data_IF_954808956211
#
_entry.id   IF_954808956211
#
_cell.length_a   1.000
_cell.length_b   1.000
_cell.length_c   1.000
_cell.angle_alpha   90.00
_cell.angle_beta   90.00
_cell.angle_gamma   90.00
#
_symmetry.space_group_name_H-M   'P 1'
#
loop_
_entity.id
_entity.type
_entity.pdbx_description
1 polymer ?
#
# COMPACT_ATOMS: atom_id res chain seq x y z
N UNK A 1 -0.93 28.95 -10.46
CA UNK A 1 -1.68 28.03 -9.42
C UNK A 1 -2.37 26.86 -9.92
N UNK A 2 -3.41 27.46 -10.63
CA UNK A 2 -3.95 25.83 -11.36
C UNK A 2 -3.37 24.78 -12.10
N UNK A 3 -2.62 25.70 -13.27
CA UNK A 3 -1.81 25.19 -14.15
C UNK A 3 -0.63 24.68 -13.03
N UNK A 4 0.03 25.03 -12.35
CA UNK A 4 1.10 24.68 -11.28
C UNK A 4 0.72 23.39 -10.80
N UNK A 5 -0.65 23.39 -10.06
CA UNK A 5 -0.92 22.26 -9.54
C UNK A 5 -1.24 21.68 -10.42
N UNK A 6 -2.11 21.24 -11.58
CA UNK A 6 -2.10 20.37 -12.90
C UNK A 6 -0.66 19.87 -13.46
N UNK A 7 0.01 20.23 -13.25
CA UNK A 7 1.40 20.11 -13.91
C UNK A 7 1.88 19.22 -13.09
N UNK A 8 2.30 19.16 -11.43
CA UNK A 8 2.08 18.49 -10.24
C UNK A 8 1.59 17.31 -10.07
N UNK A 9 0.54 17.17 -10.31
CA UNK A 9 -0.66 16.19 -10.42
C UNK A 9 -0.22 15.37 -11.74
N UNK A 10 0.24 15.29 -13.03
CA UNK A 10 0.84 15.05 -13.89
C UNK A 10 2.24 14.34 -13.63
N UNK A 11 3.04 15.38 -13.02
CA UNK A 11 4.48 14.48 -12.64
C UNK A 11 4.35 13.69 -11.54
N UNK A 12 3.66 13.92 -10.38
CA UNK A 12 3.40 13.04 -9.03
C UNK A 12 2.95 11.78 -10.20
N UNK A 13 2.00 11.23 -10.88
CA UNK A 13 1.60 10.19 -11.41
C UNK A 13 2.43 9.49 -12.16
N UNK A 14 3.24 9.93 -13.09
CA UNK A 14 4.35 9.83 -13.61
C UNK A 14 5.95 9.27 -12.74
N UNK A 15 6.18 10.08 -11.84
CA UNK A 15 6.86 9.27 -10.22
C UNK A 15 5.99 8.22 -9.65
N UNK A 16 4.70 8.16 -9.94
CA UNK A 16 3.80 7.12 -9.21
C UNK A 16 4.30 5.94 -9.71
N UNK A 17 4.24 6.18 -11.35
CA UNK A 17 4.64 5.14 -12.42
C UNK A 17 5.99 4.40 -12.29
N UNK A 18 6.97 5.26 -11.65
CA UNK A 18 8.17 5.15 -11.86
C UNK A 18 8.47 4.10 -10.34
N UNK A 19 8.01 4.65 -9.14
CA UNK A 19 7.79 3.69 -7.71
C UNK A 19 6.99 2.72 -8.12
N UNK A 20 6.29 2.61 -8.42
CA UNK A 20 5.28 1.66 -8.49
C UNK A 20 5.48 0.30 -9.34
N UNK A 21 6.70 0.76 -10.23
CA UNK A 21 6.75 -0.53 -11.34
C UNK A 21 8.45 -0.69 -10.74
N UNK A 22 9.37 -0.25 -10.20
CA UNK A 22 10.49 -0.32 -9.79
C UNK A 22 10.37 -0.89 -8.24
N UNK A 23 10.73 -2.56 -8.56
CA UNK A 23 10.84 -3.40 -7.17
C UNK A 23 11.44 -2.51 -5.93
N UNK A 24 11.74 -2.51 -5.03
CA UNK A 24 12.88 -1.70 -4.23
C UNK A 24 12.80 -0.28 -3.84
N UNK A 25 12.12 0.42 -5.30
CA UNK A 25 12.18 1.99 -5.24
C UNK A 25 10.49 2.57 -4.66
N UNK A 26 10.31 2.52 -3.22
CA UNK A 26 9.25 3.14 -2.36
C UNK A 26 9.03 3.88 -2.30
N UNK A 27 8.11 4.83 -2.74
CA UNK A 27 7.05 6.10 -2.33
C UNK A 27 7.60 7.13 -1.09
N UNK A 28 8.04 6.39 0.05
CA UNK A 28 8.89 6.81 0.84
C UNK A 28 10.31 7.53 0.90
N UNK A 29 11.21 6.65 -0.04
CA UNK A 29 12.43 7.14 -0.41
C UNK A 29 12.36 8.59 -1.21
N UNK A 30 11.33 8.70 -2.13
CA UNK A 30 10.63 9.99 -3.32
C UNK A 30 10.64 11.08 -2.36
N UNK A 31 9.82 10.27 -1.22
CA UNK A 31 8.82 11.84 -0.47
C UNK A 31 10.08 12.32 0.80
N UNK A 32 10.92 11.64 1.13
CA UNK A 32 12.40 11.87 1.68
C UNK A 32 13.13 12.72 0.90
N UNK A 33 13.59 12.27 -0.26
CA UNK A 33 14.01 12.68 -1.20
C UNK A 33 13.80 14.69 -1.58
N UNK A 34 12.50 14.21 -1.93
CA UNK A 34 11.50 15.82 -2.07
C UNK A 34 11.84 16.48 -1.00
N UNK A 35 11.74 15.85 0.20
CA UNK A 35 11.93 16.90 1.06
C UNK A 35 13.48 17.24 1.63
N UNK A 36 14.24 17.04 1.17
CA UNK A 36 16.03 17.01 1.25
C UNK A 36 16.11 18.19 0.25
N UNK A 37 15.38 18.02 -1.26
CA UNK A 37 15.69 19.36 -2.02
C UNK A 37 14.39 20.49 -1.69
N UNK A 38 13.46 20.48 -1.12
CA UNK A 38 12.18 21.19 -0.64
C UNK A 38 12.85 22.22 -0.71
N UNK A 39 14.02 23.39 -0.13
CA UNK A 39 14.24 24.42 -0.09
C UNK A 39 14.67 24.83 -1.23
N UNK A 40 14.99 24.45 -2.65
CA UNK A 40 15.45 24.67 -4.00
C UNK A 40 13.67 24.47 -4.34
N UNK A 41 13.17 23.93 -4.55
CA UNK A 41 11.93 23.39 -4.50
C UNK A 41 10.70 24.52 -4.99
N UNK A 42 10.71 24.99 -3.49
CA UNK A 42 10.26 25.81 -3.02
C UNK A 42 10.21 27.26 -3.76
N UNK A 43 11.20 27.57 -4.41
CA UNK A 43 11.70 28.76 -5.11
C UNK A 43 11.26 28.78 -6.53
N UNK A 44 10.15 27.64 -6.60
CA UNK A 44 9.35 27.73 -7.78
C UNK A 44 8.14 27.23 -8.05
N UNK A 45 7.80 26.15 -6.71
CA UNK A 45 6.70 25.34 -6.32
C UNK A 45 5.88 26.32 -4.94
N UNK A 46 4.95 26.22 -4.77
CA UNK A 46 4.10 26.42 -3.26
C UNK A 46 4.24 25.18 -2.45
N UNK A 47 4.00 24.86 -1.63
CA UNK A 47 4.07 24.08 -0.62
C UNK A 47 2.87 23.06 -1.08
N UNK A 48 2.00 23.40 -1.12
CA UNK A 48 0.47 22.86 -1.45
C UNK A 48 0.73 22.03 -2.40
N UNK A 49 1.19 22.83 -3.28
CA UNK A 49 1.31 21.92 -4.93
C UNK A 49 2.69 20.66 -4.67
N UNK A 50 3.56 21.34 -3.57
CA UNK A 50 4.84 19.81 -3.69
C UNK A 50 3.59 19.13 -2.80
N UNK A 51 2.53 19.36 -1.84
CA UNK A 51 2.08 17.85 -1.34
C UNK A 51 1.01 17.16 -2.43
N UNK A 52 0.91 18.07 -3.04
CA UNK A 52 -0.76 17.46 -4.15
C UNK A 52 0.32 16.48 -5.16
N UNK A 53 1.90 17.01 -5.34
CA UNK A 53 2.79 16.00 -5.97
C UNK A 53 2.98 14.51 -5.14
N UNK A 54 2.91 14.94 -3.85
CA UNK A 54 3.42 13.55 -3.10
C UNK A 54 2.05 12.58 -3.09
N UNK A 55 0.90 13.24 -3.26
CA UNK A 55 -0.29 12.45 -3.25
C UNK A 55 -0.74 11.86 -4.37
N UNK A 56 -0.29 12.72 -5.83
CA UNK A 56 -0.70 11.94 -6.88
C UNK A 56 0.57 10.78 -6.92
N UNK A 57 1.57 11.02 -6.50
CA UNK A 57 2.77 10.04 -6.71
C UNK A 57 2.02 8.95 -5.62
N UNK A 58 1.60 8.89 -4.42
CA UNK A 58 1.41 7.75 -3.94
C UNK A 58 0.23 7.55 -4.01
N UNK A 59 -0.46 8.13 -4.29
CA UNK A 59 -2.19 6.90 -5.12
C UNK A 59 -1.73 6.40 -6.06
N UNK A 60 -1.03 7.50 -7.14
CA UNK A 60 -0.54 6.14 -8.07
C UNK A 60 -0.13 5.20 -8.17
N UNK A 61 1.06 5.03 -7.17
CA UNK A 61 2.19 4.16 -6.81
C UNK A 61 0.68 2.89 -5.82
N UNK A 62 0.07 2.77 -5.23
CA UNK A 62 -0.67 2.17 -4.45
C UNK A 62 -1.17 1.28 -5.50
N UNK A 63 -1.84 1.56 -7.09
CA UNK A 63 -2.28 0.94 -8.05
C UNK A 63 -0.94 -0.05 -8.76
N UNK A 64 -0.50 0.57 -8.66
CA UNK A 64 1.36 0.39 -10.09
C UNK A 64 2.52 -0.93 -9.41
N UNK A 65 2.07 -1.03 -7.81
CA UNK A 65 2.79 -1.83 -6.83
C UNK A 65 2.63 -3.00 -7.08
N UNK A 66 0.91 -3.36 -7.27
CA UNK A 66 0.35 -4.70 -7.47
C UNK A 66 0.82 -5.41 -9.24
N UNK A 67 1.73 -4.50 -9.80
CA UNK A 67 2.43 -5.31 -10.92
C UNK A 67 3.38 -5.68 -11.10
N UNK A 68 4.47 -5.45 -10.33
CA UNK A 68 5.22 -6.29 -9.97
C UNK A 68 5.56 -7.61 -8.73
N UNK A 69 4.43 -7.00 -7.81
CA UNK A 69 4.19 -8.18 -7.19
C UNK A 69 3.15 -9.40 -7.80
N UNK A 70 2.31 -9.27 -8.82
CA UNK A 70 1.59 -10.26 -9.34
C UNK A 70 2.36 -10.99 -10.46
N UNK A 71 3.52 -10.01 -11.27
CA UNK A 71 4.37 -10.60 -12.38
C UNK A 71 5.08 -10.81 -11.74
N UNK A 72 6.09 -10.09 -10.88
CA UNK A 72 7.45 -10.47 -11.08
C UNK A 72 8.00 -11.72 -9.44
N UNK A 73 7.01 -11.33 -9.12
CA UNK A 73 6.84 -11.76 -7.57
C UNK A 73 7.63 -10.92 -6.50
N UNK A 74 7.95 -9.85 -6.64
CA UNK A 74 8.76 -8.89 -6.18
C UNK A 74 7.69 -7.95 -5.35
N UNK A 75 6.86 -8.46 -4.09
CA UNK A 75 6.36 -7.19 -3.33
C UNK A 75 7.09 -5.79 -2.66
N UNK A 76 5.71 -5.60 -2.48
CA UNK A 76 6.07 -4.25 -1.25
C UNK A 76 5.38 -5.18 0.17
N UNK A 77 5.88 -4.32 1.03
CA UNK A 77 5.35 -4.44 2.33
C UNK A 77 3.66 -4.46 2.44
N UNK A 78 2.85 -3.61 1.84
CA UNK A 78 1.65 -3.83 1.25
C UNK A 78 1.01 -5.17 1.11
N UNK A 79 2.10 -5.55 -0.06
CA UNK A 79 1.39 -6.60 -0.89
C UNK A 79 1.96 -7.88 -1.00
N UNK A 80 3.42 -7.78 -0.11
CA UNK A 80 3.18 -9.05 0.12
C UNK A 80 3.14 -10.69 0.27
N UNK A 81 1.83 -10.69 0.91
CA UNK A 81 0.07 -11.63 1.46
C UNK A 81 -0.50 -12.00 -0.17
N UNK A 82 -0.56 -10.90 -0.46
CA UNK A 82 -0.95 -11.10 -1.95
C UNK A 82 0.28 -11.60 -3.37
N UNK A 83 1.37 -11.91 -2.97
CA UNK A 83 2.05 -12.08 -3.86
C UNK A 83 1.71 -13.85 -4.31
N UNK A 84 1.21 -14.75 -3.22
CA UNK A 84 1.08 -16.35 -3.57
C UNK A 84 -0.41 -16.32 -3.80
N UNK A 85 -1.31 -15.94 -3.97
CA UNK A 85 -2.54 -15.96 -4.61
C UNK A 85 -2.26 -15.25 -6.15
N UNK A 86 -1.59 -14.10 -6.37
CA UNK A 86 -1.00 -13.04 -7.54
C UNK A 86 -0.58 -14.29 -8.34
N UNK A 87 0.59 -14.88 -7.47
CA UNK A 87 1.50 -16.03 -8.42
C UNK A 87 0.90 -17.31 -9.10
N UNK A 88 -0.21 -17.53 -7.73
CA UNK A 88 -1.06 -18.90 -7.95
C UNK A 88 -1.73 -18.33 -9.66
N UNK A 89 -2.28 -17.12 -9.62
CA UNK A 89 -3.35 -16.13 -10.77
C UNK A 89 -2.05 -16.35 -12.34
N UNK A 90 -0.44 -15.80 -11.89
CA UNK A 90 0.43 -15.75 -12.91
C UNK A 90 -0.05 -17.47 -13.44
N UNK A 91 0.84 -18.10 -12.34
CA UNK A 91 1.02 -19.64 -12.86
C UNK A 91 -0.38 -20.12 -13.66
N UNK A 92 -1.37 -19.74 -13.43
CA UNK A 92 -2.66 -20.40 -14.06
C UNK A 92 -2.63 -19.50 -15.84
N UNK A 93 -1.78 -18.80 -16.02
CA UNK A 93 -2.27 -17.68 -16.82
C UNK A 93 -3.47 -16.50 -16.74
N UNK A 94 -3.49 -16.26 -15.52
CA UNK A 94 -4.64 -15.26 -15.29
C UNK A 94 -4.10 -14.18 -14.72
N UNK A 95 -2.94 -13.59 -14.60
CA UNK A 95 -2.09 -12.82 -13.93
C UNK A 95 -2.87 -11.38 -14.25
N UNK A 96 -3.73 -10.60 -15.42
CA UNK A 96 -4.30 -9.82 -15.48
C UNK A 96 -5.61 -9.97 -15.03
N UNK A 97 -6.14 -11.51 -14.29
CA UNK A 97 -7.34 -11.25 -13.86
C UNK A 97 -6.91 -11.07 -12.36
N UNK A 98 -5.65 -11.19 -11.87
CA UNK A 98 -5.66 -11.21 -10.54
C UNK A 98 -5.32 -9.37 -9.98
N UNK A 99 -4.96 -9.12 -11.46
CA UNK A 99 -4.27 -7.25 -11.36
C UNK A 99 -5.61 -6.74 -11.52
N UNK A 100 -6.77 -7.16 -12.30
CA UNK A 100 -8.68 -6.36 -12.26
C UNK A 100 -9.15 -6.16 -10.96
N UNK A 101 -8.77 -7.85 -10.18
CA UNK A 101 -9.21 -7.53 -8.94
C UNK A 101 -8.52 -6.54 -7.98
N UNK A 102 -7.39 -6.46 -8.13
CA UNK A 102 -6.39 -5.69 -7.16
C UNK A 102 -6.67 -3.90 -7.69
N UNK A 103 -7.16 -3.96 -8.78
CA UNK A 103 -7.29 -2.60 -8.90
C UNK A 103 -9.11 -2.28 -8.75
N UNK A 104 -9.60 -3.25 -8.84
CA UNK A 104 -11.16 -2.62 -8.51
C UNK A 104 -11.11 -2.37 -6.79
N UNK A 105 -10.39 -3.50 -6.42
CA UNK A 105 -10.10 -3.11 -4.52
C UNK A 105 -9.75 -1.82 -4.42
N UNK A 106 -8.53 -1.28 -5.20
CA UNK A 106 -7.97 0.19 -4.62
C UNK A 106 -8.87 1.09 -4.91
N UNK A 107 -9.35 1.00 -6.03
CA UNK A 107 -10.48 2.53 -7.06
C UNK A 107 -11.46 2.21 -5.95
N UNK A 108 -12.53 0.87 -5.95
CA UNK A 108 -13.13 1.17 -4.88
C UNK A 108 -13.21 1.66 -3.69
N UNK A 109 -12.09 1.30 -2.84
CA UNK A 109 -11.29 2.04 -1.36
C UNK A 109 -10.96 2.77 -1.69
N UNK A 110 -10.83 3.87 -2.65
CA UNK A 110 -10.40 4.95 -3.04
C UNK A 110 -11.66 5.83 -2.67
N UNK A 111 -12.47 5.39 -3.56
CA UNK A 111 -14.12 5.60 -3.30
C UNK A 111 -14.84 5.91 -2.22
N UNK A 112 -14.16 4.61 -1.18
CA UNK A 112 -15.39 4.58 -0.15
C UNK A 112 -14.24 5.38 1.00
N UNK A 113 -13.19 5.68 0.68
CA UNK A 113 -12.65 6.46 1.67
C UNK A 113 -12.67 7.98 1.70
N UNK A 114 -12.76 8.66 0.71
CA UNK A 114 -13.30 9.41 0.23
C UNK A 114 -14.71 10.15 0.73
N UNK A 115 -16.08 9.23 0.90
CA UNK A 115 -16.92 9.23 1.13
C UNK A 115 -17.23 8.93 2.58
N UNK A 116 -16.32 7.73 3.32
CA UNK A 116 -16.77 7.58 4.47
C UNK A 116 -15.95 9.19 4.89
N UNK A 117 -15.03 10.05 4.35
CA UNK A 117 -13.89 10.50 5.23
C UNK A 117 -14.10 11.65 6.31
N UNK A 118 -15.89 12.20 6.38
CA UNK A 118 -16.77 13.02 7.06
C UNK A 118 -16.78 12.16 8.63
N UNK A 119 -16.81 11.25 8.19
CA UNK A 119 -17.44 10.08 9.18
C UNK A 119 -16.39 9.62 9.93
N UNK A 120 -15.37 9.13 9.18
CA UNK A 120 -14.00 9.23 9.90
C UNK A 120 -13.51 10.45 11.04
N UNK A 121 -13.59 11.58 10.66
CA UNK A 121 -13.20 12.91 11.55
C UNK A 121 -13.51 12.61 12.74
N UNK A 122 -15.00 12.41 13.15
CA UNK A 122 -15.31 12.55 14.65
C UNK A 122 -15.05 11.33 15.12
N UNK A 123 -15.17 9.94 14.31
CA UNK A 123 -14.11 8.85 15.10
C UNK A 123 -12.95 8.69 15.67
N UNK A 124 -11.80 9.79 14.99
CA UNK A 124 -10.71 10.05 15.06
C UNK A 124 -10.56 10.66 16.20
N UNK A 125 -10.87 12.19 16.17
CA UNK A 125 -11.24 13.08 17.28
C UNK A 125 -11.31 12.40 18.67
N UNK A 126 -12.26 11.45 18.33
CA UNK A 126 -13.31 11.13 19.84
C UNK A 126 -12.73 10.03 20.45
N UNK A 127 -12.53 8.73 19.64
CA UNK A 127 -11.54 7.34 20.27
C UNK A 127 -10.81 7.14 20.14
N UNK A 128 -9.61 8.28 19.50
CA UNK A 128 -8.20 8.34 19.22
C UNK A 128 -7.63 8.49 20.94
N UNK A 129 -8.20 9.61 21.59
CA UNK A 129 -7.89 9.82 22.85
C UNK A 129 -7.93 8.67 23.91
N UNK A 130 -9.08 8.34 24.01
CA UNK A 130 -9.14 7.24 24.79
C UNK A 130 -8.18 5.80 24.49
N UNK A 131 -8.23 5.34 22.85
CA UNK A 131 -7.36 4.38 22.71
C UNK A 131 -5.82 4.45 22.48
N UNK A 132 -5.33 5.71 22.42
CA UNK A 132 -3.87 5.62 23.08
C UNK A 132 -3.11 5.44 23.59
N UNK A 133 -3.30 5.28 25.20
CA UNK A 133 -3.06 5.21 26.52
C UNK A 133 -2.70 3.12 26.31
N UNK A 134 -3.93 2.44 25.53
CA UNK A 134 -3.80 1.21 25.18
C UNK A 134 -3.27 0.46 24.08
N UNK A 135 -2.79 1.43 23.06
CA UNK A 135 -2.29 0.64 21.64
C UNK A 135 -0.86 -0.09 21.79
N UNK A 136 -0.12 -0.30 23.15
CA UNK A 136 0.55 -1.21 23.38
C UNK A 136 0.27 -2.24 23.70
N UNK A 137 -1.06 -2.62 24.48
CA UNK A 137 -2.09 -3.74 24.84
C UNK A 137 -2.11 -4.36 23.94
N UNK A 138 -3.09 -3.34 22.88
CA UNK A 138 -3.45 -3.60 21.67
C UNK A 138 -2.65 -4.39 20.42
N UNK A 139 -1.61 -3.56 20.31
CA UNK A 139 -0.49 -4.90 19.48
C UNK A 139 0.07 -5.90 19.65
N UNK A 140 0.14 -5.77 21.43
CA UNK A 140 0.69 -7.06 22.24
C UNK A 140 -0.72 -8.35 21.82
N UNK A 141 -2.23 -8.00 21.92
CA UNK A 141 -3.06 -8.63 21.38
C UNK A 141 -3.10 -9.46 20.48
N UNK A 142 -2.98 -8.26 19.39
CA UNK A 142 -3.12 -8.48 17.72
C UNK A 142 -2.25 -9.66 17.60
N UNK A 143 -0.79 -9.45 17.77
CA UNK A 143 0.52 -10.50 17.84
C UNK A 143 0.16 -11.73 18.21
N UNK A 144 0.07 -11.89 19.79
CA UNK A 144 -0.92 -13.25 20.81
C UNK A 144 -1.67 -13.48 19.72
N UNK A 145 -2.94 -13.10 19.22
CA UNK A 145 -3.84 -13.56 18.40
C UNK A 145 -3.18 -14.07 16.99
N UNK A 146 -2.17 -13.49 16.15
CA UNK A 146 -1.61 -13.99 15.13
C UNK A 146 -0.91 -15.07 15.59
N UNK A 147 -0.24 -15.10 16.01
CA UNK A 147 0.54 -16.84 17.19
C UNK A 147 -0.21 -17.80 17.45
N UNK A 148 -1.35 -17.56 17.81
CA UNK A 148 -2.36 -18.75 18.84
C UNK A 148 -2.84 -19.21 17.11
N UNK A 149 -3.22 -18.42 16.13
CA UNK A 149 -3.81 -18.61 15.13
C UNK A 149 -3.08 -19.20 13.95
N UNK A 150 -1.80 -19.36 14.06
CA UNK A 150 -0.75 -19.80 13.20
C UNK A 150 -0.99 -21.50 13.38
N UNK A 151 -0.65 -22.32 12.35
CA UNK A 151 -0.77 -23.70 12.19
C UNK A 151 1.02 -24.14 13.33
N UNK A 152 1.89 -23.15 12.67
CA UNK A 152 2.98 -23.52 13.57
C UNK A 152 3.35 -22.80 14.77
N UNK A 153 2.43 -22.54 15.70
CA UNK A 153 2.68 -21.70 17.10
C UNK A 153 4.18 -21.32 17.35
N UNK A 154 5.10 -22.47 17.15
CA UNK A 154 6.03 -22.52 18.19
C UNK A 154 7.31 -21.86 17.25
N UNK A 155 6.99 -21.78 16.16
CA UNK A 155 7.82 -21.51 14.94
C UNK A 155 7.15 -19.88 14.64
N UNK A 156 6.58 -19.39 14.86
CA UNK A 156 5.80 -18.31 14.11
C UNK A 156 6.11 -17.26 15.64
N UNK A 157 6.25 -17.65 17.19
CA UNK A 157 6.45 -17.03 18.39
C UNK A 157 8.12 -16.61 17.98
N UNK A 158 9.14 -18.31 17.27
CA UNK A 158 10.61 -17.57 17.39
C UNK A 158 10.75 -17.19 16.43
N UNK A 159 9.80 -17.17 15.31
CA UNK A 159 10.42 -15.54 14.11
C UNK A 159 9.67 -14.51 14.75
N UNK A 160 8.62 -14.24 15.57
CA UNK A 160 8.25 -12.96 16.27
C UNK A 160 9.62 -12.70 17.10
N UNK A 161 9.84 -12.99 17.76
CA UNK A 161 11.14 -12.83 19.12
C UNK A 161 12.63 -12.23 18.08
N UNK A 162 12.60 -13.45 16.86
CA UNK A 162 13.80 -13.17 15.99
C UNK A 162 14.04 -11.68 15.41
N UNK A 163 12.48 -11.39 15.14
CA UNK A 163 12.61 -9.86 14.21
C UNK A 163 12.45 -8.72 15.58
N UNK A 164 11.89 -9.10 16.19
CA UNK A 164 11.84 -8.38 17.57
C UNK A 164 13.36 -7.88 17.88
N UNK A 165 14.12 -8.89 18.39
CA UNK A 165 15.81 -9.00 18.71
C UNK A 165 16.37 -7.95 17.42
N UNK A 166 15.60 -8.31 16.40
CA UNK A 166 16.50 -7.88 15.05
C UNK A 166 16.27 -6.54 15.16
N UNK A 167 14.71 -5.77 15.21
CA UNK A 167 14.56 -4.21 15.16
C UNK A 167 15.21 -3.83 16.64
N UNK A 168 15.42 -4.30 17.85
CA UNK A 168 16.24 -3.63 18.71
C UNK A 168 18.17 -3.59 18.52
N UNK A 169 17.95 -4.18 17.85
CA UNK A 169 20.03 -4.24 17.34
C UNK A 169 19.43 -3.45 16.66
N UNK A 170 19.08 -3.02 15.54
CA UNK A 170 19.16 -2.00 14.53
C UNK A 170 18.31 -0.39 15.26
N UNK A 171 17.46 -0.66 16.03
CA UNK A 171 17.84 0.89 16.96
C UNK A 171 18.61 1.08 17.49
N UNK A 172 18.95 0.10 17.88
CA UNK A 172 20.71 0.46 18.75
C UNK A 172 21.80 1.40 18.12
N UNK A 173 21.80 0.51 16.53
CA UNK A 173 22.90 1.37 15.76
C UNK A 173 22.52 2.85 15.62
N UNK A 174 23.62 3.37 15.72
CA UNK A 174 23.68 5.07 15.79
C UNK A 174 23.25 5.86 14.30
N UNK A 175 22.40 5.24 13.85
CA UNK A 175 22.27 5.78 12.12
C UNK A 175 20.92 6.70 12.46
N UNK A 176 20.97 7.93 11.44
CA UNK A 176 20.17 8.92 11.48
C UNK A 176 18.29 8.23 10.90
N UNK A 177 18.50 7.02 9.99
CA UNK A 177 17.45 6.29 9.88
C UNK A 177 17.47 5.09 10.02
N UNK A 178 17.90 3.99 10.79
CA UNK A 178 17.89 2.69 10.91
C UNK A 178 16.91 2.06 10.39
N UNK A 179 15.56 2.35 10.21
CA UNK A 179 14.64 1.41 9.23
C UNK A 179 15.34 1.46 7.82
N UNK A 180 15.27 2.46 7.57
CA UNK A 180 15.31 2.74 5.89
C UNK A 180 16.40 1.78 4.85
N UNK A 181 17.57 1.82 5.51
CA UNK A 181 18.39 0.42 4.84
C UNK A 181 17.70 -1.15 5.25
N UNK A 182 16.98 -0.88 6.49
CA UNK A 182 16.25 -2.34 6.96
C UNK A 182 14.84 -2.82 6.24
N UNK A 183 14.28 -1.71 6.17
CA UNK A 183 12.83 -1.91 5.16
C UNK A 183 13.45 -2.14 3.71
N UNK A 184 14.21 -1.29 3.31
CA UNK A 184 14.37 -1.38 1.51
C UNK A 184 15.28 -3.13 0.98
N UNK A 185 16.19 -3.48 2.21
CA UNK A 185 17.03 -4.57 1.53
C UNK A 185 16.29 -5.82 1.75
N UNK A 186 15.34 -5.79 3.25
CA UNK A 186 14.93 -7.39 3.45
C UNK A 186 14.22 -7.71 3.07
N UNK A 187 12.61 -6.63 3.05
CA UNK A 187 11.08 -7.11 2.59
C UNK A 187 10.61 -7.41 0.69
N UNK A 188 11.31 -8.28 0.11
CA UNK A 188 11.44 -8.53 -0.89
C UNK A 188 12.26 -9.89 -1.10
N UNK A 189 13.15 -10.03 -0.03
CA UNK A 189 14.16 -10.91 -0.30
C UNK A 189 13.73 -12.14 -0.30
N UNK A 190 13.17 -12.79 0.90
CA UNK A 190 12.42 -14.21 0.98
C UNK A 190 11.28 -14.64 -0.19
N UNK A 191 10.94 -13.34 -0.67
CA UNK A 191 10.04 -14.06 -2.03
C UNK A 191 10.66 -14.46 -3.61
N UNK A 192 11.89 -13.32 -3.23
CA UNK A 192 12.55 -13.35 -4.29
C UNK A 192 13.64 -15.03 -4.18
N UNK A 193 14.21 -14.96 -2.94
CA UNK A 193 14.93 -16.42 -2.57
C UNK A 193 13.82 -17.41 -3.25
N UNK A 194 12.43 -17.71 -2.99
CA UNK A 194 11.45 -18.68 -3.04
C UNK A 194 11.23 -18.13 -4.90
N UNK A 195 11.29 -17.22 -5.60
CA UNK A 195 10.95 -17.19 -7.02
C UNK A 195 12.28 -17.58 -7.59
N UNK A 196 13.58 -17.26 -7.27
CA UNK A 196 15.28 -17.99 -7.83
C UNK A 196 15.17 -19.58 -7.51
N UNK A 197 14.32 -20.21 -6.64
CA UNK A 197 14.38 -21.52 -6.27
C UNK A 197 13.35 -22.35 -7.32
N UNK A 198 12.88 -22.19 -7.86
CA UNK A 198 11.37 -22.30 -8.43
C UNK A 198 11.59 -22.79 -10.20
N UNK A 199 11.57 -23.69 -10.94
CA UNK A 199 11.57 -23.76 -11.73
C UNK A 199 10.49 -23.80 -12.93
N UNK A 200 9.75 -23.02 -12.56
CA UNK A 200 8.42 -22.39 -13.61
C UNK A 200 8.74 -21.88 -14.95
N UNK A 201 8.19 -22.23 -16.21
CA UNK A 201 7.84 -21.68 -16.82
C UNK A 201 6.50 -21.02 -16.80
N UNK A 202 6.37 -19.47 -16.78
CA UNK A 202 4.98 -18.96 -17.01
C UNK A 202 4.69 -18.99 -18.00
N UNK A 203 3.60 -19.33 -18.21
CA UNK A 203 2.35 -19.63 -19.49
C UNK A 203 2.07 -18.35 -20.13
N UNK A 204 1.51 -18.65 -21.23
CA UNK A 204 1.20 -17.35 -21.74
C UNK A 204 -0.45 -16.79 -21.27
N UNK A 205 -0.58 -15.74 -20.72
CA UNK A 205 -1.40 -14.99 -20.18
C UNK A 205 -2.41 -14.93 -20.68
N UNK A 206 -3.97 -14.89 -20.37
CA UNK A 206 -5.10 -14.65 -21.16
C UNK A 206 -5.36 -13.40 -20.74
N UNK A 207 -5.94 -12.90 -21.97
CA UNK A 207 -6.48 -11.35 -22.41
C UNK A 207 -8.08 -11.62 -21.74
N UNK A 208 -8.74 -12.77 -21.34
CA UNK A 208 -9.89 -12.88 -21.06
C UNK A 208 -10.65 -11.19 -20.27
N UNK A 209 -11.75 -10.93 -20.71
CA UNK A 209 -12.44 -9.75 -20.07
C UNK A 209 -13.11 -10.13 -19.09
N UNK A 210 -13.82 -11.42 -19.12
CA UNK A 210 -14.96 -11.89 -17.89
C UNK A 210 -14.35 -11.59 -16.90
N UNK A 211 -14.58 -10.88 -15.50
CA UNK A 211 -14.33 -11.00 -14.77
C UNK A 211 -15.63 -11.42 -13.77
N UNK A 212 -15.64 -13.10 -13.75
CA UNK A 212 -16.53 -13.54 -12.71
C UNK A 212 -16.67 -12.70 -11.49
N UNK A 213 -17.17 -11.68 -11.07
CA UNK A 213 -17.13 -11.08 -9.54
C UNK A 213 -18.00 -11.66 -8.99
N UNK A 214 -18.37 -12.49 -8.01
CA UNK A 214 -19.16 -12.21 -7.13
C UNK A 214 -19.77 -11.31 -6.42
N UNK A 215 -20.43 -9.89 -6.65
CA UNK A 215 -20.76 -8.90 -6.20
C UNK A 215 -20.62 -9.66 -4.72
N UNK A 216 -21.07 -9.99 -3.90
CA UNK A 216 -21.21 -10.91 -2.48
C UNK A 216 -19.77 -10.66 -1.71
N UNK A 217 -18.76 -11.39 -2.38
CA UNK A 217 -17.39 -11.54 -2.28
C UNK A 217 -16.61 -10.13 -2.38
N UNK A 218 -16.86 -9.81 -3.39
CA UNK A 218 -16.64 -8.36 -3.66
C UNK A 218 -16.29 -7.10 -2.48
N UNK A 219 -18.02 -7.14 -2.15
CA UNK A 219 -18.44 -6.46 -1.23
C UNK A 219 -17.96 -6.43 0.40
N UNK A 220 -17.67 -7.84 0.49
CA UNK A 220 -17.03 -8.24 1.85
C UNK A 220 -15.44 -7.82 1.66
N UNK A 221 -14.95 -8.05 0.80
CA UNK A 221 -13.25 -7.86 0.46
C UNK A 221 -13.31 -6.36 0.69
N UNK A 222 -14.22 -5.53 0.19
CA UNK A 222 -13.73 -4.00 0.34
C UNK A 222 -14.39 -3.42 1.35
N UNK A 223 -14.93 -4.10 2.22
CA UNK A 223 -15.54 -3.27 3.54
C UNK A 223 -14.56 -3.78 4.09
N UNK A 224 -14.27 -5.17 4.49
CA UNK A 224 -13.21 -5.75 5.02
C UNK A 224 -11.61 -4.91 5.21
N UNK A 225 -11.68 -4.42 3.76
CA UNK A 225 -10.32 -3.69 3.60
C UNK A 225 -10.24 -2.96 3.88
N UNK A 226 -11.35 -1.75 3.65
CA UNK A 226 -11.80 -0.21 4.51
C UNK A 226 -11.72 -0.47 5.73
N UNK A 227 -12.09 -1.18 6.48
CA UNK A 227 -11.63 -1.26 8.01
C UNK A 227 -10.34 -1.47 8.53
N UNK A 228 -9.86 -2.61 7.11
CA UNK A 228 -8.41 -2.96 7.87
C UNK A 228 -7.55 -1.61 7.21
N UNK A 229 -7.80 -0.89 6.42
CA UNK A 229 -7.22 0.20 6.13
C UNK A 229 -7.13 1.16 6.71
N UNK A 230 -8.68 1.28 7.68
CA UNK A 230 -8.68 2.29 8.67
C UNK A 230 -7.76 1.84 10.00
N UNK A 231 -7.46 0.74 10.61
CA UNK A 231 -7.49 0.25 11.39
C UNK A 231 -5.36 0.68 11.40
N UNK A 232 -5.05 0.33 10.39
CA UNK A 232 -3.62 0.67 10.34
C UNK A 232 -3.09 2.20 9.58
N UNK A 233 -3.75 2.51 9.35
CA UNK A 233 -3.91 4.47 9.31
C UNK A 233 -4.27 4.53 10.82
N UNK A 234 -4.64 4.42 11.77
CA UNK A 234 -4.91 4.50 13.03
C UNK A 234 -4.39 4.25 13.64
N UNK A 235 -4.06 3.18 13.89
CA UNK A 235 -2.91 2.56 15.06
C UNK A 235 -1.39 2.39 14.33
N UNK A 236 -0.62 3.19 14.99
CA UNK A 236 0.88 2.88 14.92
C UNK A 236 1.41 1.64 14.87
N UNK A 237 2.69 0.67 14.20
CA UNK A 237 2.72 -0.66 14.57
C UNK A 237 1.94 -1.63 13.98
N UNK A 238 1.12 -1.38 13.47
CA UNK A 238 -0.06 -2.58 12.43
C UNK A 238 0.25 -1.82 10.83
N UNK A 239 0.92 -2.86 10.20
CA UNK A 239 0.77 -2.91 8.62
C UNK A 239 0.03 -3.51 8.24
N UNK A 240 -0.22 -3.11 7.03
CA UNK A 240 -1.29 -4.03 6.30
C UNK A 240 -0.86 -5.55 5.82
N UNK A 241 -0.03 -5.80 6.03
CA UNK A 241 0.27 -7.52 6.64
C UNK A 241 -0.61 -8.46 7.71
N UNK A 242 -0.45 -7.47 8.77
CA UNK A 242 -1.08 -7.59 10.08
C UNK A 242 -2.72 -7.46 9.41
N UNK A 243 -2.77 -6.56 8.72
CA UNK A 243 -4.39 -5.81 8.79
C UNK A 243 -5.20 -7.01 7.93
N UNK A 244 -4.21 -7.44 6.89
CA UNK A 244 -4.84 -8.67 5.94
C UNK A 244 -5.18 -9.84 7.08
N UNK A 245 -4.69 -10.10 7.41
CA UNK A 245 -4.58 -11.15 8.17
C UNK A 245 -5.88 -11.66 9.42
N UNK A 246 -5.76 -9.94 9.50
CA UNK A 246 -7.16 -9.71 10.59
C UNK A 246 -8.34 -10.04 10.06
N UNK A 247 -8.80 -8.87 8.62
CA UNK A 247 -9.08 -9.37 7.61
C UNK A 247 -9.95 -10.46 7.52
N UNK A 248 -8.65 -11.57 6.62
CA UNK A 248 -9.27 -13.06 6.56
C UNK A 248 -10.08 -13.88 7.64
N UNK A 249 -9.63 -13.33 8.84
CA UNK A 249 -10.79 -14.00 9.76
C UNK A 249 -11.98 -12.99 10.44
N UNK A 250 -11.85 -11.63 9.71
CA UNK A 250 -13.80 -11.14 9.82
C UNK A 250 -14.49 -11.73 8.94
N UNK A 251 -13.61 -12.02 7.63
CA UNK A 251 -14.22 -12.20 6.30
C UNK A 251 -14.16 -13.51 5.97
N UNK A 252 -14.37 -14.82 6.53
CA UNK A 252 -14.20 -16.05 5.75
C UNK A 252 -14.27 -16.60 4.52
N UNK A 253 -13.83 -17.34 3.84
CA UNK A 253 -14.50 -18.10 2.57
C UNK A 253 -13.99 -16.89 1.56
N UNK A 254 -13.12 -15.96 1.65
CA UNK A 254 -13.09 -15.07 0.55
C UNK A 254 -12.75 -15.47 -0.95
N UNK A 255 -11.60 -16.37 -0.62
CA UNK A 255 -10.83 -17.39 -1.38
C UNK A 255 -9.97 -16.22 -2.32
N UNK A 256 -9.14 -16.83 -3.09
CA UNK A 256 -8.34 -15.85 -4.10
C UNK A 256 -8.63 -14.60 -4.80
N UNK A 257 -9.79 -14.85 -5.03
CA UNK A 257 -10.29 -13.59 -5.82
C UNK A 257 -11.11 -12.03 -4.57
N UNK A 258 -11.56 -12.89 -3.49
CA UNK A 258 -11.61 -11.86 -3.13
C UNK A 258 -10.40 -11.28 -2.03
N UNK A 259 -9.73 -12.13 -1.76
CA UNK A 259 -8.39 -11.74 -1.17
C UNK A 259 -7.62 -10.60 -2.40
N UNK A 260 -7.18 -10.89 -3.77
CA UNK A 260 -6.48 -10.09 -4.28
C UNK A 260 -7.52 -8.31 -4.22
N UNK A 261 -8.91 -8.42 -4.18
CA UNK A 261 -9.54 -7.14 -3.73
C UNK A 261 -9.24 -6.30 -2.85
N UNK A 262 -9.16 -7.45 -1.38
CA UNK A 262 -8.89 -7.39 -0.31
C UNK A 262 -7.20 -6.35 -0.02
N UNK A 263 -6.42 -6.76 -0.80
CA UNK A 263 -5.09 -6.30 -1.02
C UNK A 263 -4.86 -5.05 -1.21
N UNK A 264 -5.27 -4.57 -2.56
CA UNK A 264 -5.70 -3.25 -3.05
C UNK A 264 -6.32 -2.70 -2.48
N UNK A 265 -7.47 -3.40 -1.45
CA UNK A 265 -8.21 -2.04 -0.97
C UNK A 265 -7.50 -1.23 0.45
N UNK A 266 -6.60 -2.49 1.12
CA UNK A 266 -6.00 -1.62 2.28
C UNK A 266 -4.73 -1.19 2.18
N UNK A 267 -4.05 -1.05 1.00
CA UNK A 267 -3.20 -0.17 0.96
C UNK A 267 -3.61 1.36 0.47
N UNK A 268 -4.64 1.13 -0.67
CA UNK A 268 -5.33 2.76 -0.88
C UNK A 268 -6.25 3.11 0.02
N UNK A 269 -7.09 2.26 0.71
CA UNK A 269 -7.22 2.83 2.29
C UNK A 269 -6.82 3.22 3.20
N UNK A 270 -5.31 2.75 3.28
CA UNK A 270 -4.67 3.05 4.63
C UNK A 270 -4.10 4.64 4.15
N UNK A 271 -3.43 4.44 2.71
CA UNK A 271 -3.27 6.11 2.24
C UNK A 271 -3.85 7.62 2.63
N UNK A 272 -5.04 6.97 1.86
CA UNK A 272 -6.26 7.98 2.24
C UNK A 272 -6.45 8.27 3.47
N UNK A 273 -6.89 7.19 4.24
CA UNK A 273 -7.38 7.74 5.55
C UNK A 273 -6.25 8.30 6.79
N UNK A 274 -5.30 8.06 6.22
CA UNK A 274 -4.01 8.71 6.72
C UNK A 274 -4.14 10.01 6.43
N UNK A 275 -4.80 10.76 5.72
CA UNK A 275 -5.02 12.52 5.29
C UNK A 275 -5.62 12.89 6.44
N UNK A 276 -6.50 11.78 6.80
CA UNK A 276 -8.12 12.15 8.00
C UNK A 276 -7.09 12.39 8.99
N UNK A 277 -6.45 11.29 10.23
CA UNK A 277 -5.63 10.98 10.92
C UNK A 277 -4.50 12.26 10.80
N UNK A 278 -3.90 12.61 9.68
CA UNK A 278 -2.80 13.72 9.84
C UNK A 278 -3.53 15.44 9.98
N UNK A 279 -4.55 15.18 9.59
CA UNK A 279 -5.71 16.47 9.79
C UNK A 279 -5.92 17.00 11.34
N UNK A 280 -6.40 15.47 11.68
CA UNK A 280 -7.22 15.22 12.85
C UNK A 280 -6.25 15.36 14.38
N UNK A 281 -5.40 14.68 14.06
CA UNK A 281 -4.19 14.22 15.01
C UNK A 281 -2.76 15.06 15.15
N UNK A 282 -2.37 15.80 13.92
CA UNK A 282 -1.55 16.50 13.48
C UNK A 282 -0.62 15.26 13.10
N UNK A 283 -0.40 13.99 13.34
CA UNK A 283 -0.25 13.05 13.40
C UNK A 283 0.26 12.11 11.92
N UNK A 284 1.52 11.88 11.21
CA UNK A 284 1.23 11.26 10.15
C UNK A 284 1.41 9.70 10.60
N UNK A 285 0.73 8.86 10.02
CA UNK A 285 0.79 7.18 9.80
C UNK A 285 0.93 6.54 8.36
N UNK A 286 1.61 7.35 7.61
CA UNK A 286 2.10 6.85 6.66
C UNK A 286 3.18 7.69 6.18
N UNK A 287 4.44 7.14 5.47
CA UNK A 287 5.49 7.61 5.47
C UNK A 287 5.66 8.68 4.64
N UNK A 288 4.47 8.37 3.49
CA UNK A 288 4.91 9.86 2.09
C UNK A 288 3.89 10.76 3.18
N UNK A 289 2.82 10.60 3.64
CA UNK A 289 1.99 11.17 4.79
C UNK A 289 3.03 12.32 5.71
N UNK A 290 4.05 11.90 6.33
CA UNK A 290 5.42 11.99 7.27
C UNK A 290 6.09 13.40 6.42
N UNK A 291 5.89 12.84 4.81
CA UNK A 291 6.15 14.12 4.22
C UNK A 291 5.85 15.27 3.96
N UNK A 292 4.52 15.46 4.08
CA UNK A 292 3.35 16.05 3.93
C UNK A 292 3.12 16.71 5.09
N UNK A 293 3.42 16.28 5.82
CA UNK A 293 3.53 16.85 7.65
C UNK A 293 4.58 17.88 7.89
N UNK A 294 5.91 17.61 7.61
CA UNK A 294 7.06 17.84 6.97
C UNK A 294 6.95 19.10 6.65
N UNK A 295 6.63 19.15 5.56
CA UNK A 295 6.34 20.06 4.47
C UNK A 295 5.55 21.38 5.29
N UNK A 296 4.40 21.18 5.84
CA UNK A 296 3.21 21.61 5.48
C UNK A 296 2.95 21.84 7.53
N UNK A 297 3.08 23.15 7.98
CA UNK A 297 2.54 23.35 9.40
C UNK A 297 1.40 23.34 10.10
N UNK A 298 0.18 23.76 9.10
CA UNK A 298 -0.78 23.54 9.19
C UNK A 298 -2.11 22.99 8.05
N UNK A 299 -3.03 22.15 8.27
CA UNK A 299 -3.69 21.53 7.67
C UNK A 299 -5.29 21.93 7.35
N UNK A 300 -5.90 22.74 6.92
CA UNK A 300 -7.30 23.17 6.86
C UNK A 300 -7.69 22.37 6.13
N UNK A 301 -9.12 22.71 6.13
CA UNK A 301 -10.15 21.62 5.80
C UNK A 301 -9.94 22.07 3.43
N UNK A 302 -9.78 23.12 3.50
CA UNK A 302 -9.75 23.39 2.01
C UNK A 302 -8.44 22.43 1.38
N UNK A 303 -7.60 22.43 1.98
CA UNK A 303 -6.08 21.63 1.57
C UNK A 303 -6.64 20.05 1.74
N UNK A 304 -7.78 19.67 2.53
CA UNK A 304 -8.21 18.31 2.59
C UNK A 304 -8.71 18.08 1.36
N UNK A 305 -10.09 18.88 0.50
CA UNK A 305 -10.82 18.43 0.01
C UNK A 305 -9.67 18.51 -1.38
N UNK A 306 -8.86 19.66 -1.72
CA UNK A 306 -8.14 19.45 -2.70
C UNK A 306 -6.86 17.91 -2.54
N UNK A 307 -7.14 17.61 -1.60
CA UNK A 307 -6.02 16.53 -1.67
C UNK A 307 -6.87 15.28 -2.00
N UNK A 308 -8.08 14.92 -1.43
CA UNK A 308 -8.86 14.09 -1.72
C UNK A 308 -9.09 14.24 -3.33
N UNK A 309 -9.25 15.46 -3.58
CA UNK A 309 -9.79 15.48 -5.25
C UNK A 309 -8.00 15.19 -6.11
N UNK A 310 -7.32 15.58 -5.73
CA UNK A 310 -6.17 14.75 -6.12
C UNK A 310 -6.22 13.57 -6.16
N UNK A 311 -6.16 12.94 -5.05
CA UNK A 311 -6.13 11.61 -5.02
C UNK A 311 -6.99 10.71 -6.16
N UNK A 312 -8.44 11.48 -6.04
CA UNK A 312 -9.52 11.00 -7.03
C UNK A 312 -9.08 10.88 -8.55
N UNK A 313 -8.37 12.46 -9.20
CA UNK A 313 -7.85 12.43 -10.19
C UNK A 313 -7.09 11.40 -10.37
N UNK A 314 -5.97 11.24 -9.69
CA UNK A 314 -4.71 10.37 -9.52
C UNK A 314 -5.20 9.07 -9.76
N UNK A 315 -5.62 8.74 -9.09
CA UNK A 315 -6.59 7.15 -8.81
C UNK A 315 -6.80 6.67 -9.94
N UNK A 316 -7.97 7.53 -10.53
CA UNK A 316 -9.09 7.52 -11.91
C UNK A 316 -7.81 7.39 -12.77
N UNK A 317 -6.85 8.48 -13.21
CA UNK A 317 -5.62 7.76 -14.29
C UNK A 317 -5.05 7.04 -13.77
N UNK A 318 -4.80 6.48 -12.48
CA UNK A 318 -3.54 4.69 -12.04
C UNK A 318 -4.52 4.06 -12.63
N UNK A 319 -5.93 4.01 -12.63
CA UNK A 319 -6.86 2.97 -13.20
C UNK A 319 -6.51 2.51 -14.76
N UNK A 320 -6.26 2.92 -15.25
CA UNK A 320 -6.19 3.27 -16.94
C UNK A 320 -4.72 3.11 -17.25
N UNK A 321 -4.22 3.14 -16.37
CA UNK A 321 -2.53 3.18 -16.92
C UNK A 321 -2.11 1.95 -16.22
N UNK A 322 -2.54 1.10 -15.01
CA UNK A 322 -2.46 -0.06 -14.29
C UNK A 322 -2.81 -1.10 -15.38
N UNK A 323 -4.36 -1.22 -15.84
CA UNK A 323 -4.18 -2.14 -16.51
C UNK A 323 -3.74 -2.01 -17.88
N UNK A 324 -3.35 -1.05 -18.78
CA UNK A 324 -2.97 -0.47 -20.08
C UNK A 324 -0.66 -1.44 -19.72
N UNK A 325 -0.39 -1.14 -18.46
CA UNK A 325 1.11 -1.44 -18.65
C UNK A 325 0.82 -2.82 -17.87
N UNK A 326 -0.09 -3.11 -17.18
CA UNK A 326 -0.52 -4.72 -16.78
C UNK A 326 -0.48 -5.34 -18.29
N UNK A 327 -1.16 -4.91 -19.43
CA UNK A 327 -0.94 -6.06 -20.57
C UNK A 327 0.52 -5.96 -21.45
N UNK A 328 1.35 -4.89 -21.20
CA UNK A 328 2.64 -5.27 -21.48
C UNK A 328 2.89 -5.90 -20.60
N UNK A 329 3.03 -5.92 -19.76
CA UNK A 329 3.67 -6.83 -18.94
C UNK A 329 3.37 -8.55 -18.96
N UNK A 330 2.27 -8.37 -18.78
CA UNK A 330 1.63 -9.86 -19.03
C UNK A 330 2.29 -10.70 -20.72
N UNK A 331 2.73 -9.74 -21.58
CA UNK A 331 3.13 -10.05 -22.93
C UNK A 331 4.42 -10.18 -22.78
N UNK A 332 5.45 -9.26 -21.90
CA UNK A 332 6.89 -9.50 -21.53
C UNK A 332 7.12 -10.63 -20.97
N UNK A 333 6.78 -11.01 -20.19
CA UNK A 333 6.83 -12.16 -18.95
C UNK A 333 6.68 -13.63 -19.59
N UNK A 334 6.36 -13.54 -20.50
CA UNK A 334 6.59 -14.88 -21.82
C UNK A 334 7.45 -14.86 -22.25
N UNK A 335 8.50 -14.06 -22.36
CA UNK A 335 9.65 -13.87 -23.03
C UNK A 335 11.23 -13.99 -22.14
N UNK A 336 10.77 -13.67 -20.88
CA UNK A 336 11.77 -13.34 -20.54
C UNK A 336 12.05 -14.40 -19.15
N UNK A 337 13.28 -15.49 -18.88
CA UNK A 337 13.54 -16.01 -18.65
C UNK A 337 13.07 -15.53 -16.95
N UNK A 338 12.79 -16.11 -16.37
CA UNK A 338 12.12 -16.16 -14.82
C UNK A 338 12.87 -15.67 -13.74
N UNK A 339 14.33 -16.51 -13.94
CA UNK A 339 15.33 -17.01 -13.58
C UNK A 339 16.20 -15.68 -13.28
N UNK A 340 16.29 -15.03 -14.34
CA UNK A 340 17.03 -14.11 -14.65
C UNK A 340 16.93 -12.50 -14.07
N UNK A 341 15.74 -12.66 -14.01
CA UNK A 341 14.58 -11.29 -13.66
C UNK A 341 15.22 -11.06 -12.17
#
# INVERSE_FOLDING_TARGET
>A
MYLELLFLIITGIFFGIITGLTPGIHINLISLLLLSISPLLLSYFSIISLAVFIIAMSITHTFLDSIPSIFLGAPEAATALGVLPGHRYLLKGNGLMALKLTIIGSFGALILSILLFPLLLPIIKFIYPIIKDYIGWLLLLVVIFMILRDKFKIWALFIFLLSGIFGLLVFNLNLKNPLFPMLSGLFGVSTLLISLSQNQKIPKQKYSTDIKLEPSKTLKALGSGQFSGFLTSMFPGLGAAQAAVLSMQITPNLGDHGFMVLIGSINTANFTMSLATLYVLNKARNGSVVAISKLMESINLTHILLFLFTSLIAGSAAVFLALKIGKVFANLINKVNYRIL
#
